data_IF_500463513766
#
_entry.id   IF_500463513766
#
_cell.length_a   1.000
_cell.length_b   1.000
_cell.length_c   1.000
_cell.angle_alpha   90.00
_cell.angle_beta   90.00
_cell.angle_gamma   90.00
#
_symmetry.space_group_name_H-M   'P 1'
#
loop_
_entity.id
_entity.type
_entity.pdbx_description
1 polymer ?
#
# COMPACT_ATOMS: atom_id res chain seq x y z
N UNK A 1 3.23 18.59 -9.47
CA UNK A 1 3.15 16.94 -9.97
C UNK A 1 2.57 16.06 -8.40
N UNK A 2 1.61 15.55 -8.43
CA UNK A 2 0.99 14.56 -7.37
C UNK A 2 1.82 13.14 -7.06
N UNK A 3 2.54 13.34 -6.10
CA UNK A 3 3.49 12.29 -5.35
C UNK A 3 2.03 10.96 -5.53
N UNK A 4 2.36 9.46 -6.21
CA UNK A 4 1.38 8.48 -5.76
C UNK A 4 2.56 7.40 -5.30
N UNK A 5 1.97 6.80 -3.86
CA UNK A 5 2.59 6.35 -3.28
C UNK A 5 2.65 5.27 -2.40
N UNK A 6 2.64 4.04 -2.20
CA UNK A 6 2.34 3.26 -0.85
C UNK A 6 2.99 2.91 0.20
N UNK A 7 2.55 2.56 1.31
CA UNK A 7 2.62 2.22 2.40
C UNK A 7 2.34 0.50 3.09
N UNK A 8 3.14 -0.31 2.96
CA UNK A 8 2.95 -2.08 3.23
C UNK A 8 3.26 -1.96 4.70
N UNK A 9 2.72 -2.64 5.22
CA UNK A 9 2.76 -3.20 6.64
C UNK A 9 2.46 -4.66 6.79
N UNK A 10 3.07 -5.55 7.43
CA UNK A 10 2.92 -7.00 7.78
C UNK A 10 2.72 -6.97 9.21
N UNK A 11 1.71 -7.42 9.68
CA UNK A 11 1.11 -7.81 10.61
C UNK A 11 0.67 -9.09 11.01
N UNK A 12 0.01 -9.86 12.18
CA UNK A 12 -1.15 -10.51 11.97
C UNK A 12 -2.22 -10.21 12.24
N UNK A 13 -3.01 -11.25 12.23
CA UNK A 13 -4.63 -10.57 12.08
C UNK A 13 -5.00 -9.69 10.78
N UNK A 14 -4.23 -8.97 9.72
CA UNK A 14 -5.01 -7.80 8.84
C UNK A 14 -4.85 -8.32 7.56
N UNK A 15 -6.38 -8.12 7.25
CA UNK A 15 -6.70 -8.31 6.34
C UNK A 15 -6.73 -7.39 5.26
N UNK A 16 -6.48 -7.49 3.91
CA UNK A 16 -5.66 -6.30 3.00
C UNK A 16 -6.46 -5.39 2.13
N UNK A 17 -8.25 -6.36 2.38
CA UNK A 17 -9.28 -6.04 1.34
C UNK A 17 -9.87 -4.75 2.86
N UNK A 18 -9.61 -5.11 3.94
CA UNK A 18 -10.69 -4.42 4.94
C UNK A 18 -9.66 -3.39 5.51
N UNK A 19 -8.57 -3.70 5.89
CA UNK A 19 -7.20 -2.62 6.66
C UNK A 19 -6.38 -2.24 5.86
N UNK A 20 -6.86 -1.17 4.73
CA UNK A 20 -6.56 0.03 4.20
C UNK A 20 -6.99 1.09 4.41
N UNK A 21 -6.41 2.33 3.72
CA UNK A 21 -7.02 3.34 3.77
C UNK A 21 -6.16 4.47 2.73
N UNK A 22 -6.56 5.68 1.95
CA UNK A 22 -5.89 5.94 1.21
C UNK A 22 -6.42 7.77 2.13
N UNK A 23 -4.67 7.88 1.82
CA UNK A 23 -4.46 9.54 2.00
C UNK A 23 -4.90 10.40 1.11
N UNK A 24 -5.57 11.23 0.80
CA UNK A 24 -5.40 11.94 -0.02
C UNK A 24 -5.60 13.67 0.32
N UNK A 25 -4.34 14.01 -0.16
CA UNK A 25 -3.86 15.62 -0.05
C UNK A 25 -3.39 16.12 -1.68
N UNK A 26 -2.76 17.70 -1.58
CA UNK A 26 -2.83 18.42 -2.34
C UNK A 26 -1.75 17.83 -3.38
N UNK A 27 -0.75 17.34 -2.87
CA UNK A 27 0.65 16.90 -3.14
C UNK A 27 0.90 15.44 -2.94
N UNK A 28 -0.18 14.68 -2.38
CA UNK A 28 0.59 12.95 -1.94
C UNK A 28 -0.55 12.50 -2.31
N UNK A 29 -1.07 11.37 -2.83
CA UNK A 29 -1.55 10.39 -2.38
C UNK A 29 -0.96 9.07 -1.83
N UNK A 30 -1.20 8.52 -0.42
CA UNK A 30 -0.76 7.88 -0.23
C UNK A 30 -1.55 6.28 0.60
N UNK A 31 -1.80 5.14 -0.15
CA UNK A 31 -2.04 4.54 0.13
C UNK A 31 -1.21 3.62 1.21
N UNK A 32 -2.30 3.36 2.26
CA UNK A 32 -1.85 2.49 3.56
C UNK A 32 -2.55 0.98 3.52
N UNK A 33 -1.77 0.14 3.59
CA UNK A 33 -2.55 -1.07 3.25
C UNK A 33 -1.61 -2.27 4.43
N UNK A 34 -2.54 -2.83 5.55
CA UNK A 34 -1.69 -3.70 6.04
C UNK A 34 -2.17 -5.17 5.27
N UNK A 35 -0.98 -6.25 5.50
CA UNK A 35 -1.17 -7.49 4.63
C UNK A 35 -0.75 -8.98 5.58
N UNK A 36 -1.13 -9.68 5.92
CA UNK A 36 -0.20 -10.90 6.62
C UNK A 36 0.89 -11.32 6.33
N UNK A 37 1.71 -11.37 5.67
CA UNK A 37 2.64 -11.35 5.15
C UNK A 37 3.34 -11.27 3.59
N UNK A 38 4.32 -11.26 3.60
CA UNK A 38 5.10 -11.26 2.29
C UNK A 38 4.76 -11.85 0.50
N UNK A 39 4.03 -12.93 1.10
CA UNK A 39 3.66 -13.37 -0.48
C UNK A 39 2.02 -12.44 -0.82
N UNK A 40 1.53 -12.01 0.12
CA UNK A 40 0.15 -10.85 0.23
C UNK A 40 1.15 -9.32 0.07
N UNK A 41 2.33 -9.32 0.29
CA UNK A 41 2.62 -7.72 0.19
C UNK A 41 3.16 -8.10 -1.22
N UNK A 42 3.63 -8.77 -2.21
CA UNK A 42 4.30 -8.96 -3.42
C UNK A 42 3.30 -8.84 -4.14
N UNK A 43 1.52 -9.62 -3.94
CA UNK A 43 0.69 -9.29 -4.53
C UNK A 43 -0.10 -7.63 -4.70
N UNK A 44 -0.16 -6.98 -3.38
CA UNK A 44 -0.33 -5.92 -3.17
C UNK A 44 0.65 -4.97 -4.07
N UNK A 45 1.57 -4.96 -3.75
CA UNK A 45 2.67 -4.22 -4.77
C UNK A 45 2.99 -4.23 -6.15
N UNK A 46 2.37 -5.59 -6.79
CA UNK A 46 1.71 -5.77 -8.17
C UNK A 46 0.30 -5.15 -8.35
N UNK A 47 -0.49 -5.07 -7.80
CA UNK A 47 -1.48 -4.37 -7.93
C UNK A 47 -1.73 -3.13 -7.53
N UNK A 48 -1.19 -2.24 -7.14
CA UNK A 48 -0.46 -0.84 -6.55
C UNK A 48 0.25 -0.32 -7.52
N UNK A 49 1.33 -0.70 -8.58
CA UNK A 49 1.84 -0.91 -9.14
C UNK A 49 0.74 -0.25 -10.80
N UNK A 50 0.57 -1.00 -10.93
CA UNK A 50 -0.62 -1.93 -11.50
C UNK A 50 -2.09 -0.14 -11.87
N UNK A 51 -2.45 0.19 -10.90
CA UNK A 51 -2.93 1.60 -9.87
C UNK A 51 -2.24 3.10 -10.39
N UNK A 52 -0.91 3.03 -10.66
CA UNK A 52 -0.35 3.97 -10.80
C UNK A 52 0.64 4.08 -9.85
N UNK A 53 0.28 3.76 -8.77
CA UNK A 53 1.83 4.26 -7.52
C UNK A 53 3.22 4.03 -7.79
N UNK A 54 3.77 4.81 -7.64
CA UNK A 54 5.05 5.07 -7.53
C UNK A 54 6.52 5.03 -7.08
N UNK A 55 5.48 5.04 -6.29
CA UNK A 55 6.76 4.74 -4.81
C UNK A 55 6.29 3.84 -3.62
N UNK A 56 6.73 2.48 -3.58
CA UNK A 56 6.01 1.68 -2.29
C UNK A 56 7.06 1.04 -1.44
N UNK A 57 7.03 1.46 -0.29
CA UNK A 57 7.56 1.06 1.27
C UNK A 57 7.01 -0.07 1.87
N UNK A 58 8.20 -0.79 1.95
CA UNK A 58 7.34 -1.88 2.94
C UNK A 58 8.00 -2.04 4.37
N UNK A 59 7.58 -2.56 5.44
CA UNK A 59 8.08 -2.84 6.71
C UNK A 59 7.63 -3.92 7.52
N UNK A 60 8.41 -4.45 7.91
CA UNK A 60 7.72 -5.42 8.74
C UNK A 60 8.23 -5.66 10.65
#
# INVERSE_FOLDING_TARGET
MKVNAAFIFIAPEVNCKIHRTVLDTPVVNLVVVGVKNYNEAETIAIELVSQGVKAIQTYN
#
